data_IF_122897546405
#
_entry.id   IF_122897546405
#
_cell.length_a   1.000
_cell.length_b   1.000
_cell.length_c   1.000
_cell.angle_alpha   90.00
_cell.angle_beta   90.00
_cell.angle_gamma   90.00
#
_symmetry.space_group_name_H-M   'P 1'
#
loop_
_entity.id
_entity.type
_entity.pdbx_description
1 polymer ?
#
# COMPACT_ATOMS: atom_id res chain seq x y z
N UNK A 1 55.40 25.61 -27.31
CA UNK A 1 54.83 25.64 -25.89
C UNK A 1 53.32 24.80 -25.79
N UNK A 2 53.62 23.73 -25.60
CA UNK A 2 52.36 22.59 -25.72
C UNK A 2 51.64 22.37 -24.69
N UNK A 3 50.15 22.97 -24.55
CA UNK A 3 49.50 22.40 -23.33
C UNK A 3 49.21 20.95 -22.78
N UNK A 4 49.64 20.66 -21.69
CA UNK A 4 49.15 19.09 -21.17
C UNK A 4 48.31 19.03 -21.19
N UNK A 5 47.52 18.31 -21.88
CA UNK A 5 46.04 17.53 -22.56
C UNK A 5 45.97 17.39 -20.87
N UNK A 6 44.70 17.85 -20.08
CA UNK A 6 44.03 17.70 -18.59
C UNK A 6 43.32 15.98 -19.05
N UNK A 7 44.15 14.78 -18.77
CA UNK A 7 43.48 13.72 -18.53
C UNK A 7 42.28 13.44 -17.78
N UNK A 8 41.19 13.41 -18.28
CA UNK A 8 40.27 13.61 -17.67
C UNK A 8 40.00 12.14 -17.27
N UNK A 9 40.31 11.60 -15.55
CA UNK A 9 40.57 10.22 -15.29
C UNK A 9 39.31 9.66 -15.25
N UNK A 10 38.80 8.94 -16.48
CA UNK A 10 37.46 8.11 -16.46
C UNK A 10 36.92 7.85 -15.11
N UNK A 11 35.95 7.80 -14.57
CA UNK A 11 34.90 7.28 -13.64
C UNK A 11 35.21 5.98 -13.28
N UNK A 12 35.23 5.12 -12.61
CA UNK A 12 35.05 3.68 -11.93
C UNK A 12 34.06 3.00 -12.64
N UNK A 13 34.18 2.48 -12.94
CA UNK A 13 33.01 1.55 -13.82
C UNK A 13 32.87 -0.01 -13.15
N UNK A 14 31.78 -0.27 -12.54
CA UNK A 14 31.36 -1.15 -11.91
C UNK A 14 30.23 -1.83 -12.39
N UNK A 15 30.60 -3.23 -12.07
CA UNK A 15 29.33 -4.38 -12.27
C UNK A 15 28.04 -4.22 -11.47
N UNK A 16 27.02 -4.56 -11.99
CA UNK A 16 25.65 -4.82 -10.92
C UNK A 16 25.13 -6.30 -11.08
N UNK A 17 25.03 -6.19 -9.73
CA UNK A 17 25.01 -7.99 -9.08
C UNK A 17 23.42 -8.04 -9.35
N UNK A 18 22.72 -9.58 -10.20
CA UNK A 18 21.96 -9.47 -10.38
C UNK A 18 21.15 -10.58 -9.09
N UNK A 19 21.16 -9.61 -8.07
CA UNK A 19 19.97 -9.96 -6.68
C UNK A 19 19.02 -9.84 -6.70
N UNK A 20 17.39 -10.36 -6.32
CA UNK A 20 16.54 -9.98 -6.25
C UNK A 20 16.58 -8.98 -5.25
N UNK A 21 16.28 -8.15 -5.43
CA UNK A 21 15.64 -6.50 -4.40
C UNK A 21 14.69 -6.17 -4.76
N UNK A 22 13.57 -5.83 -3.82
CA UNK A 22 12.24 -5.31 -3.49
C UNK A 22 13.13 -4.33 -2.35
N UNK A 23 11.98 -3.18 -2.71
CA UNK A 23 12.34 -1.95 -1.61
C UNK A 23 10.94 -1.57 -1.08
N UNK A 24 10.76 -1.45 0.24
CA UNK A 24 9.40 -1.06 1.04
C UNK A 24 9.61 -0.06 1.51
N UNK A 25 8.59 0.81 1.35
CA UNK A 25 8.59 2.50 1.79
C UNK A 25 7.57 2.59 2.79
N UNK A 26 7.81 1.60 4.06
CA UNK A 26 6.89 1.81 5.47
C UNK A 26 6.77 2.72 5.92
N UNK A 27 5.05 3.30 6.07
CA UNK A 27 4.73 4.23 6.27
C UNK A 27 4.98 4.37 7.95
N UNK A 28 5.41 3.60 8.73
CA UNK A 28 5.89 4.45 10.08
C UNK A 28 7.34 4.40 10.06
N UNK A 29 7.61 5.49 11.03
CA UNK A 29 9.16 5.08 11.56
C UNK A 29 9.71 3.82 12.27
N UNK A 30 10.13 3.02 11.71
CA UNK A 30 10.83 1.58 12.00
C UNK A 30 12.04 1.46 12.82
N UNK A 31 11.56 1.24 14.12
CA UNK A 31 12.55 1.15 15.20
C UNK A 31 13.27 -0.30 15.66
N UNK A 32 11.98 -0.97 15.72
CA UNK A 32 12.69 -2.06 15.50
C UNK A 32 12.30 -3.14 13.95
N UNK A 33 13.32 -3.54 13.47
CA UNK A 33 12.80 -3.97 12.67
C UNK A 33 12.24 -5.55 12.26
N UNK A 34 12.17 -6.14 13.51
CA UNK A 34 11.65 -7.55 13.27
C UNK A 34 10.22 -7.22 13.66
N UNK A 35 9.71 -6.35 14.49
CA UNK A 35 8.32 -5.43 14.29
C UNK A 35 8.00 -5.00 12.68
N UNK A 36 8.38 -4.79 12.28
CA UNK A 36 8.29 -4.13 10.95
C UNK A 36 7.85 -5.24 10.12
N UNK A 37 8.86 -6.19 10.21
CA UNK A 37 8.87 -7.94 9.26
C UNK A 37 7.36 -8.63 9.44
N UNK A 38 7.15 -8.48 10.58
CA UNK A 38 5.67 -9.12 11.27
C UNK A 38 4.51 -8.43 10.97
N UNK A 39 4.67 -7.07 10.84
CA UNK A 39 3.54 -6.16 9.88
C UNK A 39 3.42 -6.29 8.86
N UNK A 40 4.00 -6.65 7.73
CA UNK A 40 4.20 -7.23 6.55
C UNK A 40 3.98 -8.61 6.29
N UNK A 41 3.11 -9.44 7.62
CA UNK A 41 2.93 -10.70 7.03
C UNK A 41 4.20 -11.90 7.96
N UNK A 42 5.78 -11.30 7.91
CA UNK A 42 6.37 -11.88 8.33
C UNK A 42 7.24 -12.42 6.76
N UNK A 43 8.20 -13.08 7.05
CA UNK A 43 9.64 -13.82 6.51
C UNK A 43 8.94 -14.48 5.15
N UNK A 44 7.75 -15.24 5.38
CA UNK A 44 6.98 -15.78 4.26
C UNK A 44 6.78 -15.25 3.32
N UNK A 45 5.83 -14.00 3.53
CA UNK A 45 5.59 -13.24 2.74
C UNK A 45 6.10 -12.39 1.79
N UNK A 46 7.44 -11.78 2.77
CA UNK A 46 8.81 -11.38 2.14
C UNK A 46 8.84 -12.24 1.12
N UNK A 47 9.25 -13.27 1.65
CA UNK A 47 10.19 -14.41 0.75
C UNK A 47 9.16 -14.07 -1.06
N UNK A 48 7.76 -14.80 -0.76
CA UNK A 48 6.79 -14.88 -1.93
C UNK A 48 7.38 -13.89 -2.68
N UNK A 49 7.50 -12.38 -1.46
CA UNK A 49 7.36 -11.02 -2.96
C UNK A 49 8.84 -10.85 -3.63
N UNK A 50 9.88 -12.01 -3.22
CA UNK A 50 10.99 -11.86 -3.90
C UNK A 50 11.02 -12.77 -5.01
N UNK A 51 10.38 -13.60 -5.22
CA UNK A 51 10.04 -14.23 -6.56
C UNK A 51 10.18 -13.18 -7.69
N UNK A 52 10.68 -13.44 -8.97
CA UNK A 52 10.41 -12.49 -10.19
C UNK A 52 9.23 -12.29 -10.95
N UNK A 53 8.34 -13.12 -10.84
CA UNK A 53 7.08 -12.82 -11.48
C UNK A 53 5.59 -12.63 -10.38
N UNK A 54 6.21 -12.31 -9.27
CA UNK A 54 5.24 -12.62 -8.23
C UNK A 54 4.56 -10.59 -8.51
N UNK A 55 2.99 -10.15 -8.33
CA UNK A 55 2.84 -9.63 -8.95
C UNK A 55 1.91 -9.05 -7.67
N UNK A 56 1.79 -9.85 -6.67
CA UNK A 56 0.66 -9.75 -5.53
C UNK A 56 1.17 -8.49 -4.81
N UNK A 57 0.51 -7.29 -4.31
CA UNK A 57 0.74 -6.70 -3.57
C UNK A 57 0.67 -6.86 -1.87
N UNK A 58 1.85 -6.66 -1.33
CA UNK A 58 2.51 -6.67 -0.31
C UNK A 58 1.63 -6.37 0.89
N UNK A 59 0.61 -6.89 1.93
CA UNK A 59 -0.28 -6.22 3.11
C UNK A 59 0.65 -5.42 3.64
N UNK A 60 0.25 -4.51 4.56
CA UNK A 60 0.71 -3.90 5.73
C UNK A 60 -0.50 -4.22 7.35
N UNK A 61 -0.22 -5.09 8.25
CA UNK A 61 -1.01 -5.01 9.57
C UNK A 61 -0.36 -4.80 10.83
N UNK A 62 -1.26 -3.25 11.24
CA UNK A 62 -0.63 -2.49 12.26
C UNK A 62 -0.71 -3.34 13.57
N UNK A 63 -1.43 -3.94 13.66
CA UNK A 63 -1.93 -5.18 14.84
C UNK A 63 -1.88 -6.81 14.39
N UNK A 64 -0.09 -6.75 13.79
CA UNK A 64 -0.32 -9.01 13.63
C UNK A 64 -0.74 -9.86 14.25
N UNK A 65 -0.82 -9.14 15.81
CA UNK A 65 -1.42 -10.09 16.82
C UNK A 65 -2.73 -10.38 16.83
N UNK A 66 -3.49 -9.36 16.29
CA UNK A 66 -4.86 -9.12 15.77
C UNK A 66 -5.84 -9.87 14.72
N UNK A 67 -6.66 -10.76 14.37
CA UNK A 67 -6.63 -11.63 13.66
C UNK A 67 -7.62 -10.65 13.29
N UNK A 68 -8.53 -9.90 13.68
CA UNK A 68 -9.45 -8.82 12.88
C UNK A 68 -9.05 -7.58 12.35
N UNK A 69 -7.60 -7.29 12.91
CA UNK A 69 -6.90 -5.94 12.35
C UNK A 69 -6.90 -6.23 10.36
N UNK A 70 -6.93 -4.96 10.27
CA UNK A 70 -7.16 -4.41 8.65
C UNK A 70 -5.96 -4.81 8.00
N UNK A 71 -5.93 -5.22 7.38
CA UNK A 71 -4.57 -4.88 6.34
C UNK A 71 -4.67 -3.60 5.36
N UNK A 72 -3.82 -2.70 5.03
CA UNK A 72 -3.80 -1.85 4.01
C UNK A 72 -2.36 -2.15 3.28
N UNK A 73 -3.09 -2.62 1.90
CA UNK A 73 -2.54 -3.23 0.83
C UNK A 73 -1.41 -1.83 -0.01
N UNK A 74 -0.52 -2.72 -0.14
CA UNK A 74 0.10 -1.64 -0.91
C UNK A 74 0.28 -1.58 -2.41
N UNK A 75 0.78 -0.39 -3.23
CA UNK A 75 1.06 -0.47 -4.34
C UNK A 75 2.05 -0.78 -4.49
N UNK A 76 1.89 -2.07 -5.74
CA UNK A 76 3.14 -2.10 -6.03
C UNK A 76 3.92 -1.43 -7.51
N UNK A 77 5.19 -0.33 -7.06
CA UNK A 77 5.52 0.10 -8.20
C UNK A 77 6.91 -0.75 -8.94
N UNK A 78 6.98 -0.58 -10.38
CA UNK A 78 7.91 -1.33 -10.91
C UNK A 78 8.94 0.15 -10.90
N UNK A 79 10.01 0.08 -10.70
CA UNK A 79 11.00 0.96 -10.37
C UNK A 79 12.42 -0.12 -11.30
N UNK A 80 13.28 1.38 -11.25
CA UNK A 80 15.13 1.02 -11.97
C UNK A 80 15.69 1.06 -11.32
N UNK A 81 15.26 1.16 -9.64
CA UNK A 81 16.78 2.08 -8.72
C UNK A 81 17.71 0.68 -8.59
N UNK A 82 18.66 1.73 -8.07
CA UNK A 82 19.79 1.06 -7.94
C UNK A 82 20.15 0.87 -6.35
N UNK A 83 20.36 -0.28 -5.67
CA UNK A 83 20.55 -0.05 -4.20
C UNK A 83 22.59 -0.23 -4.02
N UNK A 84 23.13 1.19 -3.49
CA UNK A 84 24.38 1.33 -3.00
C UNK A 84 24.74 0.97 -1.47
N UNK A 85 25.79 0.36 -1.51
CA UNK A 85 26.39 0.53 -0.12
C UNK A 85 27.14 1.19 -0.64
N UNK A 86 27.72 2.73 0.43
CA UNK A 86 28.58 3.10 1.40
C UNK A 86 29.14 2.89 2.25
N UNK A 87 30.71 2.86 2.14
CA UNK A 87 31.29 2.45 3.11
C UNK A 87 32.42 3.75 3.74
N UNK A 88 31.64 4.20 5.30
CA UNK A 88 32.63 5.43 4.98
C UNK A 88 33.47 5.47 6.65
N UNK A 89 34.61 5.84 6.80
CA UNK A 89 34.96 5.63 8.06
C UNK A 89 34.43 6.20 9.11
N UNK A 90 34.40 5.72 9.96
CA UNK A 90 34.14 6.53 11.55
C UNK A 90 34.18 7.68 11.80
N UNK A 91 34.13 8.54 11.81
CA UNK A 91 34.81 9.67 12.96
C UNK A 91 34.63 9.73 13.96
N UNK A 92 36.09 9.63 14.56
CA UNK A 92 36.23 8.97 15.89
C UNK A 92 36.09 10.94 16.50
N UNK A 93 35.50 11.11 17.70
CA UNK A 93 35.08 12.24 18.37
C UNK A 93 36.34 13.33 18.41
N UNK A 94 37.78 12.91 18.08
CA UNK A 94 38.66 13.84 18.66
C UNK A 94 39.21 14.58 17.99
N UNK A 95 38.95 15.92 18.03
CA UNK A 95 40.30 16.73 16.71
C UNK A 95 41.87 16.29 17.52
N UNK A 96 42.33 15.73 16.16
CA UNK A 96 43.99 15.16 15.96
C UNK A 96 44.91 16.15 16.15
N UNK A 97 45.65 16.52 17.00
CA UNK A 97 46.41 17.61 17.93
C UNK A 97 46.90 17.74 16.54
N UNK A 98 46.75 19.56 16.46
CA UNK A 98 46.59 20.27 14.99
C UNK A 98 48.42 19.91 14.54
N UNK A 99 48.80 19.18 13.36
CA UNK A 99 50.24 18.66 12.91
C UNK A 99 50.27 17.43 12.96
N UNK A 100 49.60 16.59 13.54
CA UNK A 100 49.42 14.94 13.28
C UNK A 100 48.60 14.46 11.86
N UNK A 101 49.53 13.16 11.74
CA UNK A 101 49.03 12.21 10.33
C UNK A 101 48.93 10.85 11.05
N UNK A 102 48.50 10.86 12.22
CA UNK A 102 48.27 9.47 12.89
C UNK A 102 46.79 9.04 12.55
N UNK A 103 46.28 7.28 12.71
CA UNK A 103 45.16 7.02 12.46
C UNK A 103 44.28 7.11 13.79
N UNK A 104 43.10 7.06 12.95
CA UNK A 104 42.05 7.44 14.65
C UNK A 104 42.22 6.31 15.04
N UNK A 105 42.43 6.09 16.38
CA UNK A 105 42.17 5.19 16.97
C UNK A 105 40.95 4.56 18.27
N UNK A 106 39.80 3.39 18.04
CA UNK A 106 38.42 3.77 18.74
C UNK A 106 38.53 3.43 20.10
N UNK A 107 37.47 4.22 20.63
CA UNK A 107 36.65 3.64 22.28
C UNK A 107 35.39 3.24 21.80
N UNK A 108 34.74 2.62 22.56
CA UNK A 108 33.46 1.57 22.45
C UNK A 108 32.88 2.30 23.08
N UNK A 109 31.60 3.89 22.76
CA UNK A 109 30.60 4.12 23.59
C UNK A 109 29.43 3.81 22.72
N UNK A 110 28.75 3.02 22.89
CA UNK A 110 26.75 2.89 22.97
C UNK A 110 26.39 2.99 21.71
N UNK A 111 25.42 2.06 21.72
CA UNK A 111 24.27 1.85 20.39
C UNK A 111 24.32 3.36 19.50
N UNK A 112 24.48 2.91 17.99
CA UNK A 112 24.57 3.84 17.21
C UNK A 112 23.72 4.57 17.01
N UNK A 113 23.26 6.14 17.73
CA UNK A 113 22.47 6.90 17.44
C UNK A 113 22.72 7.08 15.53
N UNK A 114 21.63 7.67 15.03
CA UNK A 114 21.67 7.66 13.61
C UNK A 114 22.59 9.14 13.62
N UNK A 115 23.48 8.95 13.14
CA UNK A 115 24.19 9.71 12.11
C UNK A 115 23.84 10.60 11.05
N UNK A 116 23.77 11.71 11.84
CA UNK A 116 23.27 12.97 10.61
C UNK A 116 23.87 13.17 9.17
N UNK A 117 22.97 13.58 8.30
CA UNK A 117 23.45 13.72 6.83
C UNK A 117 24.64 14.31 6.36
N UNK A 118 24.77 15.55 7.75
CA UNK A 118 25.87 16.90 8.01
C UNK A 118 27.33 15.75 8.29
N UNK A 119 26.85 15.15 8.50
CA UNK A 119 27.91 14.55 9.40
C UNK A 119 28.59 13.27 8.37
N UNK A 120 27.58 12.40 7.75
CA UNK A 120 28.01 11.14 6.89
C UNK A 120 28.85 12.40 5.48
N UNK A 121 27.92 13.27 5.02
CA UNK A 121 28.71 14.46 3.79
C UNK A 121 30.00 15.01 4.14
N UNK A 122 30.28 14.92 5.57
CA UNK A 122 31.72 15.48 5.60
C UNK A 122 33.35 14.63 6.38
N UNK A 123 32.24 13.62 6.90
CA UNK A 123 33.39 12.39 6.64
C UNK A 123 33.31 11.77 5.26
N UNK A 124 32.71 12.14 4.49
CA UNK A 124 32.70 11.72 2.64
C UNK A 124 34.25 11.88 2.71
N UNK A 125 33.87 13.89 2.49
CA UNK A 125 34.80 14.52 2.12
C UNK A 125 36.07 14.46 2.99
N UNK A 126 36.15 14.13 3.83
CA UNK A 126 37.58 14.10 4.39
C UNK A 126 38.16 12.77 4.99
N UNK A 127 37.71 12.09 4.00
CA UNK A 127 38.41 10.86 4.17
C UNK A 127 38.08 10.25 2.07
N UNK A 128 38.09 10.79 1.45
CA UNK A 128 38.07 10.44 0.14
C UNK A 128 38.90 9.29 -0.38
N UNK A 129 40.22 8.84 -0.22
CA UNK A 129 40.99 7.79 0.08
C UNK A 129 40.43 6.12 0.44
N UNK A 130 39.52 6.47 1.71
CA UNK A 130 38.45 5.27 2.09
C UNK A 130 37.57 4.95 2.14
N UNK A 131 36.58 5.84 1.55
CA UNK A 131 35.40 5.48 0.77
C UNK A 131 35.32 4.53 -0.02
N UNK A 132 34.44 3.82 0.06
CA UNK A 132 34.01 2.50 -0.79
C UNK A 132 32.87 2.58 -1.18
N UNK A 133 32.73 2.22 -2.70
CA UNK A 133 31.03 2.24 -2.83
C UNK A 133 31.08 0.84 -3.34
N UNK A 134 30.13 0.47 -3.23
CA UNK A 134 29.46 -1.01 -4.00
C UNK A 134 28.24 -1.36 -4.38
N UNK A 135 27.90 -1.15 -5.80
CA UNK A 135 26.40 -1.60 -6.16
C UNK A 135 25.50 -3.43 -5.71
N UNK A 136 24.88 -3.26 -4.51
CA UNK A 136 24.59 -4.28 -3.89
C UNK A 136 23.11 -4.90 -5.05
N UNK A 137 22.79 -4.37 -6.38
CA UNK A 137 21.77 -4.59 -6.79
C UNK A 137 20.96 -3.77 -7.36
N UNK A 138 20.00 -3.93 -8.08
CA UNK A 138 19.25 -3.80 -8.80
C UNK A 138 17.91 -3.84 -7.67
N UNK A 139 16.67 -2.66 -7.63
CA UNK A 139 15.39 -2.68 -6.99
C UNK A 139 14.89 -3.13 -8.17
N UNK A 140 13.87 -4.03 -8.37
CA UNK A 140 13.23 -4.00 -9.47
C UNK A 140 11.42 -4.08 -9.25
N UNK A 141 11.08 -3.59 -8.20
CA UNK A 141 10.10 -3.01 -7.29
C UNK A 141 10.07 -2.47 -5.83
N UNK A 142 8.75 -1.34 -5.83
CA UNK A 142 8.98 -0.47 -4.23
C UNK A 142 7.67 -0.85 -4.21
N UNK A 143 7.26 -0.93 -3.08
CA UNK A 143 6.17 -1.01 -2.20
C UNK A 143 6.06 0.00 -1.37
N UNK A 144 4.88 0.85 -1.93
CA UNK A 144 4.31 1.99 -1.28
C UNK A 144 2.67 1.89 -0.26
N UNK A 145 2.46 2.38 0.53
CA UNK A 145 1.61 2.65 1.42
C UNK A 145 0.88 4.22 1.36
N UNK A 146 0.10 4.27 -0.01
CA UNK A 146 -0.51 5.90 -0.21
C UNK A 146 -1.85 5.62 -0.20
N UNK A 147 -2.58 4.67 -0.48
CA UNK A 147 -4.09 4.26 -0.04
C UNK A 147 -4.20 4.64 1.50
N UNK A 148 -5.57 5.15 1.35
CA UNK A 148 -6.01 5.17 2.60
C UNK A 148 -6.67 4.03 3.72
N UNK A 149 -6.32 4.15 4.97
CA UNK A 149 -6.78 2.78 5.51
C UNK A 149 -8.23 2.54 5.05
N UNK A 150 -9.01 1.32 5.28
CA UNK A 150 -10.46 1.16 5.21
C UNK A 150 -11.04 1.42 6.67
N UNK A 151 -12.36 1.71 6.94
CA UNK A 151 -12.81 1.90 8.02
C UNK A 151 -12.93 0.87 8.78
N UNK A 152 -12.20 0.72 10.23
CA UNK A 152 -11.94 0.03 11.35
C UNK A 152 -12.95 -0.55 11.99
N UNK A 153 -13.30 -1.47 12.24
CA UNK A 153 -14.61 -1.97 12.95
C UNK A 153 -13.95 -2.30 14.15
N UNK A 154 -14.54 -2.53 15.89
CA UNK A 154 -14.14 -2.77 16.93
C UNK A 154 -15.21 -4.04 17.32
N UNK A 155 -14.40 -4.86 17.49
CA UNK A 155 -15.47 -6.58 17.82
C UNK A 155 -14.83 -6.33 19.25
N UNK A 156 -14.73 -5.52 19.90
CA UNK A 156 -14.45 -6.19 21.52
C UNK A 156 -15.64 -5.89 22.89
N UNK A 157 -16.69 -5.60 22.22
CA UNK A 157 -18.11 -5.81 22.98
C UNK A 157 -18.70 -7.28 22.35
N UNK A 158 -18.44 -7.44 21.59
CA UNK A 158 -18.82 -8.86 20.57
C UNK A 158 -19.11 -9.68 21.70
N UNK A 159 -20.10 -10.47 22.21
CA UNK A 159 -19.49 -11.81 22.94
C UNK A 159 -19.30 -13.02 21.80
N UNK A 160 -19.99 -13.43 20.45
CA UNK A 160 -19.93 -13.68 19.42
C UNK A 160 -18.47 -14.09 19.05
N UNK A 161 -17.75 -12.67 18.79
CA UNK A 161 -16.28 -12.55 18.38
C UNK A 161 -15.93 -13.38 18.98
N UNK A 162 -15.56 -13.16 20.47
CA UNK A 162 -14.73 -13.34 21.23
C UNK A 162 -14.88 -15.02 21.53
N UNK A 163 -15.98 -15.03 21.48
CA UNK A 163 -15.99 -17.20 21.43
C UNK A 163 -15.16 -17.32 20.62
N UNK A 164 -15.87 -17.06 18.91
CA UNK A 164 -15.15 -17.12 17.72
C UNK A 164 -13.53 -17.16 18.11
N UNK A 165 -13.05 -16.17 18.26
CA UNK A 165 -11.34 -15.99 18.87
C UNK A 165 -10.87 -16.77 19.46
N UNK A 166 -11.49 -16.97 20.79
CA UNK A 166 -11.17 -18.35 21.74
C UNK A 166 -11.01 -19.69 21.62
N UNK A 167 -12.04 -19.95 21.18
CA UNK A 167 -12.38 -21.02 20.81
C UNK A 167 -12.42 -21.94 19.61
N UNK A 168 -12.66 -21.00 18.51
CA UNK A 168 -12.35 -21.59 17.13
C UNK A 168 -11.20 -21.12 16.35
N UNK A 169 -10.22 -19.66 16.49
CA UNK A 169 -9.52 -19.49 15.42
C UNK A 169 -8.11 -20.02 16.40
N UNK A 170 -7.84 -20.52 17.94
CA UNK A 170 -6.61 -21.26 18.11
C UNK A 170 -6.83 -23.00 17.56
N UNK A 171 -7.81 -23.14 17.01
CA UNK A 171 -7.87 -24.49 15.84
C UNK A 171 -7.62 -25.78 17.20
N UNK A 172 -8.10 -25.25 18.61
CA UNK A 172 -7.72 -26.49 19.69
C UNK A 172 -9.27 -27.50 19.66
N UNK A 173 -8.64 -28.74 19.66
CA UNK A 173 -9.92 -29.60 19.33
C UNK A 173 -10.61 -29.33 20.80
N UNK A 174 -10.21 -29.47 22.40
CA UNK A 174 -10.99 -29.08 23.35
C UNK A 174 -11.96 -28.09 23.15
N UNK A 175 -11.06 -26.73 23.02
CA UNK A 175 -12.02 -25.81 22.59
C UNK A 175 -13.15 -25.59 21.81
N UNK A 176 -12.96 -26.29 20.94
CA UNK A 176 -13.60 -26.04 19.50
C UNK A 176 -14.72 -27.55 20.03
N UNK A 177 -14.98 -28.64 20.76
CA UNK A 177 -16.14 -29.07 20.97
C UNK A 177 -16.79 -28.48 22.29
N UNK A 178 -16.75 -27.45 22.71
CA UNK A 178 -17.30 -26.54 24.07
C UNK A 178 -18.21 -25.35 23.48
N UNK A 179 -17.58 -24.98 22.09
CA UNK A 179 -18.46 -24.44 21.73
C UNK A 179 -19.72 -24.70 20.76
N UNK A 180 -20.60 -23.77 21.20
CA UNK A 180 -21.94 -23.76 20.37
C UNK A 180 -22.35 -22.76 20.21
N UNK A 181 -22.62 -22.80 19.09
CA UNK A 181 -23.63 -21.24 18.27
C UNK A 181 -24.40 -21.04 19.06
N UNK A 182 -24.99 -19.64 19.53
CA UNK A 182 -25.73 -19.10 20.64
C UNK A 182 -27.28 -19.28 20.00
N UNK A 183 -28.25 -19.98 20.16
CA UNK A 183 -29.90 -19.65 19.93
C UNK A 183 -30.01 -18.48 19.44
N UNK A 184 -30.09 -17.62 20.65
CA UNK A 184 -30.45 -16.80 20.94
C UNK A 184 -30.15 -15.51 19.71
N UNK A 185 -29.47 -15.21 18.84
CA UNK A 185 -29.41 -14.53 17.26
C UNK A 185 -31.04 -14.48 16.98
N UNK A 186 -31.68 -15.77 17.29
CA UNK A 186 -33.23 -15.80 16.30
C UNK A 186 -33.82 -15.38 17.24
N UNK A 187 -34.14 -14.58 18.76
CA UNK A 187 -34.78 -14.19 19.40
C UNK A 187 -34.42 -12.65 18.68
N UNK A 188 -35.57 -11.86 19.02
CA UNK A 188 -35.76 -9.81 18.89
C UNK A 188 -35.27 -9.67 19.73
N UNK A 189 -34.13 -9.62 20.72
CA UNK A 189 -33.22 -9.02 21.24
C UNK A 189 -32.51 -7.79 20.42
N UNK A 190 -32.66 -6.38 21.59
CA UNK A 190 -32.12 -5.02 21.05
C UNK A 190 -30.85 -5.43 20.28
N UNK A 191 -29.96 -6.50 20.94
CA UNK A 191 -28.61 -6.86 20.88
C UNK A 191 -28.06 -7.87 19.78
N UNK A 192 -28.75 -7.35 18.94
CA UNK A 192 -28.43 -8.51 17.27
C UNK A 192 -27.04 -7.79 16.59
N UNK A 193 -26.42 -8.38 17.33
CA UNK A 193 -24.47 -8.44 16.87
C UNK A 193 -24.64 -8.81 15.09
N UNK A 194 -24.38 -7.63 14.53
CA UNK A 194 -23.74 -7.71 12.66
C UNK A 194 -22.67 -7.79 12.61
N UNK A 195 -22.31 -8.70 11.88
CA UNK A 195 -20.74 -8.96 11.47
C UNK A 195 -20.51 -7.98 10.16
N UNK A 196 -19.13 -7.40 10.45
CA UNK A 196 -19.01 -6.23 9.23
C UNK A 196 -18.76 -6.76 7.87
N UNK A 197 -19.09 -6.35 7.23
CA UNK A 197 -18.21 -6.83 5.77
C UNK A 197 -16.82 -6.91 5.60
N UNK A 198 -16.31 -7.59 4.43
CA UNK A 198 -14.78 -7.79 5.10
C UNK A 198 -14.17 -6.07 4.10
N UNK A 199 -14.74 -5.55 3.65
CA UNK A 199 -14.36 -4.20 2.87
C UNK A 199 -15.80 -3.19 3.48
N UNK A 200 -15.38 -1.84 3.81
CA UNK A 200 -16.31 -1.18 4.05
C UNK A 200 -16.18 0.23 2.74
N UNK A 201 -14.61 0.48 2.63
CA UNK A 201 -14.70 1.49 1.37
C UNK A 201 -14.15 0.76 0.28
N UNK A 202 -15.08 0.95 -0.67
CA UNK A 202 -14.86 0.47 -2.26
C UNK A 202 -13.62 1.95 -2.50
N UNK A 203 -13.48 2.78 -2.42
CA UNK A 203 -12.67 3.71 -2.71
C UNK A 203 -11.01 3.81 -1.66
N UNK A 204 -10.06 3.71 -2.57
CA UNK A 204 -8.75 3.66 -1.64
C UNK A 204 -8.15 5.28 -2.02
N UNK A 205 -8.78 5.62 -2.72
CA UNK A 205 -8.40 7.36 -3.37
C UNK A 205 -9.37 8.69 -2.69
N UNK A 206 -8.79 9.47 -2.31
CA UNK A 206 -9.77 10.48 -2.36
C UNK A 206 -10.66 11.77 -3.64
N UNK A 207 -11.65 11.66 -3.38
CA UNK A 207 -12.06 12.14 -4.72
C UNK A 207 -12.56 13.59 -4.41
N UNK A 208 -12.43 14.52 -5.50
CA UNK A 208 -12.62 15.87 -5.10
C UNK A 208 -14.20 15.81 -5.55
N UNK A 209 -14.83 16.15 -4.43
CA UNK A 209 -16.55 16.17 -4.52
C UNK A 209 -16.38 17.70 -5.19
N UNK A 210 -16.82 17.91 -6.44
CA UNK A 210 -17.17 19.37 -6.90
C UNK A 210 -18.84 19.20 -6.60
N UNK A 211 -19.46 19.93 -6.24
CA UNK A 211 -20.85 20.43 -6.50
C UNK A 211 -21.30 20.59 -7.35
N UNK A 212 -21.49 19.75 -8.68
CA UNK A 212 -22.58 20.23 -9.58
C UNK A 212 -23.71 20.69 -8.91
N UNK A 213 -24.53 21.20 -9.87
CA UNK A 213 -26.02 21.23 -9.74
C UNK A 213 -26.50 20.34 -10.62
N UNK A 214 -27.43 19.13 -10.86
CA UNK A 214 -27.90 18.09 -11.47
C UNK A 214 -28.49 19.19 -13.18
N UNK A 215 -27.88 18.32 -13.65
CA UNK A 215 -28.32 19.01 -14.80
C UNK A 215 -29.73 18.64 -15.33
N UNK A 216 -30.46 18.23 -14.77
CA UNK A 216 -31.93 17.99 -14.83
C UNK A 216 -32.61 19.49 -14.34
N UNK A 217 -31.77 20.40 -13.33
CA UNK A 217 -32.42 21.63 -12.66
C UNK A 217 -32.56 22.18 -13.67
N UNK A 218 -33.85 22.79 -14.48
CA UNK A 218 -34.22 23.62 -15.17
C UNK A 218 -34.80 24.77 -14.34
N UNK A 219 -34.15 26.38 -14.59
CA UNK A 219 -34.72 27.57 -14.00
C UNK A 219 -35.60 27.73 -14.74
N UNK A 220 -36.76 27.93 -13.74
CA UNK A 220 -38.02 28.50 -14.03
C UNK A 220 -37.99 29.96 -13.95
N UNK A 221 -37.72 30.94 -15.20
CA UNK A 221 -37.80 32.21 -15.12
C UNK A 221 -39.58 32.36 -15.21
N UNK A 222 -39.93 32.99 -13.75
CA UNK A 222 -41.11 33.58 -13.76
C UNK A 222 -41.42 34.81 -14.42
N UNK A 223 -41.64 35.35 -16.08
CA UNK A 223 -42.03 36.28 -16.34
C UNK A 223 -43.02 37.00 -15.12
N UNK A 224 -42.70 38.03 -14.13
CA UNK A 224 -43.68 38.84 -13.60
C UNK A 224 -44.09 40.54 -14.39
N UNK A 225 -45.04 40.30 -14.97
CA UNK A 225 -45.34 41.61 -15.81
C UNK A 225 -46.09 42.53 -14.86
N UNK A 226 -44.64 43.28 -14.44
CA UNK A 226 -44.88 44.98 -13.97
C UNK A 226 -45.33 44.76 -12.52
N UNK A 227 -44.26 45.61 -11.43
CA UNK A 227 -44.63 46.13 -10.24
C UNK A 227 -43.77 45.75 -9.42
N UNK A 228 -42.50 46.11 -9.19
CA UNK A 228 -41.81 45.96 -7.97
C UNK A 228 -41.44 44.65 -6.93
N UNK A 229 -40.84 43.64 -6.99
CA UNK A 229 -39.83 43.57 -6.17
C UNK A 229 -39.13 42.20 -6.24
N UNK A 230 -38.08 42.12 -6.13
CA UNK A 230 -36.77 40.99 -6.17
C UNK A 230 -37.33 39.17 -5.75
N UNK A 231 -37.89 38.77 -6.56
CA UNK A 231 -38.11 37.57 -7.00
C UNK A 231 -36.83 36.46 -6.70
N UNK A 232 -36.80 36.02 -5.62
CA UNK A 232 -35.97 34.45 -5.43
C UNK A 232 -36.12 33.88 -6.50
N UNK A 233 -35.53 33.49 -7.22
CA UNK A 233 -35.39 32.29 -8.13
C UNK A 233 -35.86 30.80 -7.56
N UNK A 234 -36.99 30.34 -7.02
CA UNK A 234 -37.51 28.81 -6.61
C UNK A 234 -36.73 28.04 -7.01
N UNK A 235 -36.04 27.51 -6.86
CA UNK A 235 -35.31 25.79 -7.31
C UNK A 235 -36.64 24.79 -7.28
N UNK A 236 -37.11 24.41 -8.06
CA UNK A 236 -38.19 23.18 -7.37
C UNK A 236 -37.58 22.25 -8.03
N UNK A 237 -37.23 21.26 -7.47
CA UNK A 237 -36.68 19.88 -7.70
C UNK A 237 -37.90 18.87 -8.46
N UNK A 238 -37.81 18.78 -9.35
CA UNK A 238 -38.32 17.73 -10.50
C UNK A 238 -38.15 16.91 -9.58
N UNK A 239 -39.23 15.82 -9.03
CA UNK A 239 -39.53 14.53 -8.49
C UNK A 239 -39.72 13.63 -9.61
N UNK A 240 -39.42 13.54 -10.05
CA UNK A 240 -39.45 12.64 -10.88
C UNK A 240 -40.13 10.93 -10.22
N UNK A 241 -41.73 10.72 -11.25
CA UNK A 241 -42.02 9.42 -10.85
C UNK A 241 -41.15 8.27 -11.28
N UNK A 242 -40.67 7.37 -10.64
CA UNK A 242 -40.07 6.25 -11.63
C UNK A 242 -41.06 5.54 -12.04
N UNK A 243 -40.80 5.95 -13.50
CA UNK A 243 -41.07 4.76 -14.79
C UNK A 243 -40.36 3.86 -14.94
N UNK A 244 -41.13 2.63 -14.98
CA UNK A 244 -39.82 1.76 -15.43
C UNK A 244 -39.54 1.57 -16.97
N UNK A 245 -38.29 1.67 -17.21
CA UNK A 245 -37.39 1.58 -18.26
C UNK A 245 -38.01 0.15 -18.69
N UNK A 246 -38.33 0.50 -19.73
CA UNK A 246 -38.38 -1.02 -20.95
C UNK A 246 -37.50 -0.53 -21.68
N UNK A 247 -36.73 -1.22 -21.97
CA UNK A 247 -35.45 -1.53 -22.98
C UNK A 247 -36.24 -1.99 -24.21
N UNK A 248 -35.38 -0.68 -25.33
CA UNK A 248 -35.62 -0.87 -26.58
C UNK A 248 -35.38 -2.13 -27.64
N UNK A 249 -35.65 -3.04 -28.12
CA UNK A 249 -34.98 -3.48 -29.32
C UNK A 249 -35.35 -2.58 -30.37
N UNK A 250 -34.08 -2.53 -31.08
CA UNK A 250 -33.96 -3.22 -32.23
C UNK A 250 -32.83 -2.81 -32.74
N UNK A 251 -31.95 -3.68 -33.97
CA UNK A 251 -30.71 -3.07 -34.88
C UNK A 251 -30.94 -4.04 -35.53
N UNK A 252 -31.31 -3.52 -37.04
CA UNK A 252 -31.41 -4.52 -38.21
C UNK A 252 -30.79 -5.54 -38.90
N UNK A 253 -31.50 -6.53 -39.57
CA UNK A 253 -31.09 -7.92 -39.72
C UNK A 253 -30.13 -7.84 -41.20
N UNK A 254 -28.97 -7.96 -41.51
CA UNK A 254 -28.72 -8.66 -42.70
C UNK A 254 -28.19 -10.35 -42.75
N UNK A 255 -28.89 -11.46 -42.62
CA UNK A 255 -28.93 -12.53 -43.92
C UNK A 255 -27.42 -13.26 -43.09
N UNK A 256 -27.31 -14.61 -42.73
CA UNK A 256 -27.13 -15.86 -43.29
C UNK A 256 -25.63 -16.65 -43.49
N UNK A 257 -25.19 -17.46 -43.21
CA UNK A 257 -25.35 -18.52 -43.84
C UNK A 257 -24.91 -19.86 -42.43
N UNK A 258 -24.79 -21.14 -42.27
CA UNK A 258 -24.57 -21.92 -42.22
C UNK A 258 -23.65 -22.77 -40.61
N UNK A 259 -24.40 -23.47 -40.02
CA UNK A 259 -23.79 -24.24 -38.80
C UNK A 259 -23.67 -25.87 -39.40
N UNK A 260 -22.18 -26.21 -39.62
CA UNK A 260 -21.98 -27.67 -39.64
C UNK A 260 -21.56 -27.33 -38.30
N UNK A 261 -22.43 -29.16 -37.61
CA UNK A 261 -22.73 -30.10 -36.85
C UNK A 261 -21.30 -31.05 -36.88
N UNK A 262 -19.92 -31.33 -36.42
CA UNK A 262 -19.29 -32.16 -36.41
C UNK A 262 -19.32 -32.76 -34.49
N UNK A 263 -19.09 -33.72 -34.71
CA UNK A 263 -19.30 -35.32 -33.69
C UNK A 263 -18.03 -34.95 -33.22
N UNK A 264 -18.24 -35.45 -31.57
CA UNK A 264 -16.80 -35.79 -31.30
C UNK A 264 -17.79 -36.88 -30.00
N UNK A 265 -17.37 -37.90 -30.34
CA UNK A 265 -17.82 -39.50 -29.91
C UNK A 265 -16.65 -39.32 -28.27
N UNK A 266 -17.73 -39.82 -27.23
CA UNK A 266 -16.73 -40.78 -26.29
C UNK A 266 -16.34 -41.83 -25.94
N UNK A 267 -15.25 -42.18 -26.54
CA UNK A 267 -15.61 -44.03 -26.20
C UNK A 267 -14.84 -44.65 -25.11
N UNK A 268 -15.67 -45.40 -24.49
CA UNK A 268 -14.90 -45.77 -23.36
C UNK A 268 -13.34 -47.30 -23.45
N UNK A 269 -12.75 -47.11 -23.40
CA UNK A 269 -11.89 -48.19 -22.12
C UNK A 269 -10.87 -47.74 -21.06
#
# INVERSE_FOLDING_TARGET
MSDPLRTVTAAPLFSIPNVPIVAVEHPCIVQNVDGAIRMLGGDSEIAEMLEPDNVKPLGLRFQPDDPTSREVVAYNKETNNLLLKVTVPKRTGRKRKRGSNEEFSEHPTGLSARKDVKYLLRSLKDNTQHCQAEFVGKIRSTHVWRTLPDFVYTSKGSMFLKEVRTKILPQDYPHLKQWSMPRALASAATDTEAIPPPVFSTQSLPRNFSYRQDPSVKTVTRKSTLGDAAVSAEVIPDQGQLGEEKQPEDSPAESGALLQTSDASAILT
#
